data_IF_058617436327
#
_entry.id   IF_058617436327
#
_cell.length_a   1.000
_cell.length_b   1.000
_cell.length_c   1.000
_cell.angle_alpha   90.00
_cell.angle_beta   90.00
_cell.angle_gamma   90.00
#
_symmetry.space_group_name_H-M   'P 1'
#
loop_
_entity.id
_entity.type
_entity.pdbx_description
1 polymer ?
#
# COMPACT_ATOMS: atom_id res chain seq x y z
N UNK A 1 4.68 1.95 -9.57
CA UNK A 1 3.78 3.44 -9.27
C UNK A 1 2.63 4.13 -9.46
N UNK A 2 2.05 4.43 -8.11
CA UNK A 2 0.95 4.57 -7.93
C UNK A 2 0.52 6.15 -8.08
N UNK A 3 -0.05 6.59 -9.49
CA UNK A 3 -0.13 7.92 -9.71
C UNK A 3 -0.45 9.12 -8.74
N UNK A 4 -0.35 10.41 -8.91
CA UNK A 4 -0.78 11.42 -8.41
C UNK A 4 -2.24 11.38 -7.75
N UNK A 5 -3.12 10.70 -8.05
CA UNK A 5 -4.48 10.48 -7.88
C UNK A 5 -4.60 10.10 -6.65
N UNK A 6 -3.69 8.78 -6.42
CA UNK A 6 -4.01 8.36 -5.18
C UNK A 6 -3.37 8.17 -3.78
N UNK A 7 -2.59 9.28 -4.03
CA UNK A 7 -1.73 10.46 -2.88
C UNK A 7 -3.10 10.99 -1.86
N UNK A 8 -3.39 11.85 -3.29
CA UNK A 8 -4.68 12.70 -3.06
C UNK A 8 -5.96 12.29 -2.60
N UNK A 9 -6.35 10.95 -2.81
CA UNK A 9 -7.27 10.56 -1.93
C UNK A 9 -7.18 9.99 -0.35
N UNK A 10 -6.01 9.61 0.01
CA UNK A 10 -5.89 9.37 0.79
C UNK A 10 -5.81 10.79 2.17
N UNK A 11 -5.62 11.97 1.78
CA UNK A 11 -5.91 13.77 2.42
C UNK A 11 -7.17 13.79 2.75
N UNK A 12 -7.96 12.97 1.97
CA UNK A 12 -9.58 12.99 2.02
C UNK A 12 -9.95 12.09 3.25
N UNK A 13 -9.42 10.73 3.35
CA UNK A 13 -10.36 9.70 3.49
C UNK A 13 -9.90 9.52 5.33
N UNK A 14 -8.81 10.39 5.74
CA UNK A 14 -8.43 9.74 7.09
C UNK A 14 -8.44 8.41 7.13
N UNK A 15 -7.34 7.48 6.17
CA UNK A 15 -6.88 6.67 5.85
C UNK A 15 -5.47 6.23 5.76
N UNK A 16 -4.70 5.08 5.86
CA UNK A 16 -3.63 5.05 6.08
C UNK A 16 -2.98 4.92 4.83
N UNK A 17 -2.65 5.36 3.85
CA UNK A 17 -1.93 4.87 2.54
C UNK A 17 -0.36 4.11 2.94
N UNK A 18 0.05 3.55 2.36
CA UNK A 18 1.20 2.96 2.04
C UNK A 18 1.39 2.37 0.92
N UNK A 19 2.46 3.00 0.41
CA UNK A 19 3.40 2.70 -1.00
C UNK A 19 4.86 1.97 -0.86
N UNK A 20 4.38 0.85 -1.46
CA UNK A 20 5.18 -0.48 -1.62
C UNK A 20 6.50 -0.50 -2.80
N UNK A 21 7.31 -0.74 -2.38
CA UNK A 21 8.51 -0.79 -3.38
C UNK A 21 8.03 -1.66 -4.94
N UNK A 22 8.32 -1.30 -5.53
CA UNK A 22 8.40 -2.19 -6.90
C UNK A 22 9.69 -2.45 -7.18
N UNK A 23 9.39 -4.24 -8.23
CA UNK A 23 10.44 -4.39 -8.46
C UNK A 23 10.97 -3.76 -9.79
N UNK A 24 12.88 -4.15 -10.19
CA UNK A 24 13.48 -3.57 -11.77
C UNK A 24 12.28 -3.33 -12.58
N UNK A 25 11.36 -4.35 -13.20
CA UNK A 25 10.20 -4.47 -14.02
C UNK A 25 9.43 -3.13 -13.39
N UNK A 26 9.42 -2.13 -12.55
CA UNK A 26 8.56 -1.64 -11.93
C UNK A 26 6.97 -2.27 -11.44
N UNK A 27 7.03 -3.47 -11.43
CA UNK A 27 6.02 -4.85 -10.92
C UNK A 27 5.98 -4.71 -9.43
N UNK A 28 4.91 -4.32 -8.98
CA UNK A 28 4.51 -5.03 -7.60
C UNK A 28 4.91 -6.48 -7.70
N UNK A 29 5.35 -6.74 -6.33
CA UNK A 29 5.38 -8.43 -5.87
C UNK A 29 4.29 -8.85 -5.31
N UNK A 30 3.47 -10.26 -5.26
CA UNK A 30 2.68 -10.56 -4.00
C UNK A 30 3.51 -10.94 -2.70
N UNK A 31 4.66 -11.10 -2.41
CA UNK A 31 5.67 -11.33 -1.71
C UNK A 31 5.52 -10.12 -1.07
N UNK A 32 5.66 -8.96 -1.54
CA UNK A 32 5.88 -7.62 -0.98
C UNK A 32 4.56 -7.02 -0.48
N UNK A 33 3.91 -7.41 -1.32
CA UNK A 33 2.19 -6.98 -0.75
C UNK A 33 1.86 -8.02 0.60
N UNK A 34 1.81 -9.30 0.69
CA UNK A 34 2.30 -9.95 1.77
C UNK A 34 2.65 -9.57 2.82
N UNK A 35 4.09 -9.31 2.94
CA UNK A 35 4.87 -8.81 3.90
C UNK A 35 4.52 -7.61 4.60
N UNK A 36 3.44 -6.81 4.03
CA UNK A 36 3.27 -5.67 4.50
C UNK A 36 1.78 -5.74 4.93
N UNK A 37 1.17 -6.42 4.03
CA UNK A 37 -0.22 -6.47 5.25
C UNK A 37 -0.17 -7.29 6.84
N UNK A 38 0.66 -8.66 6.52
CA UNK A 38 1.48 -8.90 7.83
C UNK A 38 1.51 -8.20 8.97
N UNK A 39 2.80 -6.79 8.75
CA UNK A 39 3.27 -5.89 9.29
C UNK A 39 2.14 -5.39 9.86
N UNK A 40 1.01 -4.50 8.78
CA UNK A 40 0.28 -4.01 8.97
C UNK A 40 -0.62 -4.28 10.24
N UNK A 41 -0.93 -6.07 10.01
CA UNK A 41 -2.32 -6.44 11.16
C UNK A 41 -1.32 -6.48 12.19
N UNK A 42 0.06 -6.40 12.03
CA UNK A 42 0.63 -6.98 13.55
C UNK A 42 0.76 -5.33 14.41
N UNK A 43 0.83 -4.16 13.73
CA UNK A 43 0.67 -2.89 13.93
C UNK A 43 -0.92 -2.75 14.76
N UNK A 44 -1.30 -3.68 14.48
CA UNK A 44 -3.23 -3.61 14.97
C UNK A 44 -4.01 -2.38 13.68
N UNK A 45 -3.73 -2.42 12.55
CA UNK A 45 -3.72 -1.86 11.36
C UNK A 45 -4.62 -3.15 10.79
N UNK A 46 -5.79 -2.48 9.94
CA UNK A 46 -6.47 -3.05 9.03
C UNK A 46 -6.68 -3.02 7.61
N UNK A 47 -5.87 -4.21 7.07
CA UNK A 47 -5.80 -3.88 5.51
C UNK A 47 -6.91 -4.16 4.30
N UNK A 48 -7.57 -2.87 4.08
CA UNK A 48 -9.08 -3.46 3.29
C UNK A 48 -8.37 -3.07 1.74
N UNK A 49 -8.01 -2.23 1.30
CA UNK A 49 -8.26 -1.72 -0.11
C UNK A 49 -6.31 -1.76 -0.84
N UNK A 50 -6.33 -2.32 -2.04
CA UNK A 50 -5.32 -2.16 -2.80
C UNK A 50 -5.27 -1.88 -4.33
N UNK A 51 -4.63 -0.71 -4.72
CA UNK A 51 -4.22 -0.02 -5.78
C UNK A 51 -3.17 -0.37 -6.84
#
# INVERSE_FOLDING_TARGET
QAHSSVEKADLISLVKLRLLPTDEDLSQRGDTLGNAINEDRENGLVPFYVI
#
